data_IF_654027173984
#
_entry.id   IF_654027173984
#
_cell.length_a   1.000
_cell.length_b   1.000
_cell.length_c   1.000
_cell.angle_alpha   90.00
_cell.angle_beta   90.00
_cell.angle_gamma   90.00
#
_symmetry.space_group_name_H-M   'P 1'
#
loop_
_entity.id
_entity.type
_entity.pdbx_description
1 polymer ?
#
# COMPACT_ATOMS: atom_id res chain seq x y z
N UNK A 1 -40.50 28.63 -40.23
CA UNK A 1 -39.54 28.58 -40.97
C UNK A 1 -38.05 27.95 -39.87
N UNK A 2 -37.79 26.86 -40.50
CA UNK A 2 -36.02 26.46 -39.88
C UNK A 2 -35.76 26.53 -38.87
N UNK A 3 -35.53 25.52 -38.14
CA UNK A 3 -34.75 24.77 -37.10
C UNK A 3 -33.81 23.73 -38.28
N UNK A 4 -32.45 23.88 -38.10
CA UNK A 4 -31.49 23.24 -39.23
C UNK A 4 -30.36 22.68 -38.04
N UNK A 5 -30.14 21.28 -38.41
CA UNK A 5 -28.68 20.61 -37.95
C UNK A 5 -28.60 20.84 -36.88
N UNK A 6 -27.40 19.89 -36.75
CA UNK A 6 -26.80 18.95 -36.40
C UNK A 6 -26.25 18.20 -35.10
N UNK A 7 -25.31 16.62 -35.35
CA UNK A 7 -24.80 16.04 -36.17
C UNK A 7 -24.99 14.84 -35.24
N UNK A 8 -24.43 13.92 -36.27
CA UNK A 8 -24.64 12.54 -36.09
C UNK A 8 -23.32 11.62 -36.04
N UNK A 9 -22.16 11.52 -35.38
CA UNK A 9 -20.86 11.29 -35.07
C UNK A 9 -20.27 11.19 -33.72
N UNK A 10 -19.29 10.21 -33.58
CA UNK A 10 -19.35 9.03 -33.73
C UNK A 10 -18.94 7.90 -32.68
N UNK A 11 -17.94 6.67 -32.66
CA UNK A 11 -16.92 6.26 -33.33
C UNK A 11 -16.71 4.64 -33.14
N UNK A 12 -16.39 4.12 -34.58
CA UNK A 12 -16.57 2.64 -34.21
C UNK A 12 -15.33 2.48 -33.16
N UNK A 13 -15.12 1.89 -32.60
CA UNK A 13 -14.03 1.10 -31.65
C UNK A 13 -13.91 -0.14 -31.95
N UNK A 14 -12.97 -0.04 -32.84
CA UNK A 14 -12.10 -1.24 -33.42
C UNK A 14 -11.71 -2.26 -32.25
N UNK A 15 -11.85 -3.49 -32.33
CA UNK A 15 -11.55 -4.58 -31.56
C UNK A 15 -9.69 -4.45 -31.16
N UNK A 16 -9.22 -4.63 -30.12
CA UNK A 16 -7.98 -4.88 -29.92
C UNK A 16 -7.57 -6.20 -29.22
N UNK A 17 -7.41 -7.01 -30.46
CA UNK A 17 -7.18 -8.76 -30.15
C UNK A 17 -5.55 -8.55 -29.53
N UNK A 18 -5.05 -8.26 -28.37
CA UNK A 18 -4.03 -8.69 -28.31
C UNK A 18 -3.79 -10.04 -27.76
N UNK A 19 -3.77 -10.95 -28.80
CA UNK A 19 -3.04 -12.02 -28.61
C UNK A 19 -1.62 -12.54 -28.41
N UNK A 20 -0.86 -12.18 -27.33
CA UNK A 20 0.22 -12.66 -26.62
C UNK A 20 0.78 -13.91 -26.31
N UNK A 21 0.73 -14.91 -27.08
CA UNK A 21 1.44 -16.09 -26.26
C UNK A 21 2.67 -16.16 -25.94
N UNK A 22 2.76 -17.68 -25.03
CA UNK A 22 4.42 -17.91 -24.99
C UNK A 22 4.68 -17.46 -23.56
N UNK A 23 4.78 -18.38 -22.60
CA UNK A 23 5.15 -18.25 -21.11
C UNK A 23 6.20 -19.67 -21.13
N UNK A 24 7.52 -19.10 -22.02
CA UNK A 24 8.52 -19.78 -21.72
C UNK A 24 9.44 -19.49 -20.37
N UNK A 25 9.78 -20.71 -19.67
CA UNK A 25 11.14 -20.18 -19.04
C UNK A 25 11.16 -21.72 -18.57
N UNK A 26 11.65 -22.91 -18.79
CA UNK A 26 11.60 -24.32 -17.85
C UNK A 26 13.39 -24.09 -17.71
N UNK A 27 13.49 -24.31 -15.76
CA UNK A 27 14.83 -24.55 -15.13
C UNK A 27 16.01 -25.02 -15.94
N UNK A 28 17.00 -24.32 -15.50
CA UNK A 28 18.76 -24.56 -15.56
C UNK A 28 19.31 -25.27 -14.35
N UNK A 29 20.06 -26.06 -14.55
CA UNK A 29 20.24 -27.50 -13.82
C UNK A 29 21.70 -27.07 -13.10
N UNK A 30 22.10 -27.65 -12.11
CA UNK A 30 23.87 -27.89 -11.65
C UNK A 30 23.96 -26.96 -10.21
N UNK A 31 24.89 -28.06 -9.74
CA UNK A 31 25.18 -27.30 -8.51
C UNK A 31 26.56 -26.91 -7.41
N UNK A 32 26.59 -26.23 -6.78
CA UNK A 32 27.48 -26.31 -5.65
C UNK A 32 28.43 -25.63 -6.11
N UNK A 33 29.33 -24.31 -4.74
CA UNK A 33 29.08 -24.88 -3.59
C UNK A 33 29.15 -23.02 -2.70
N UNK A 34 28.58 -23.13 -1.95
CA UNK A 34 28.92 -21.36 -1.46
C UNK A 34 29.07 -21.00 -0.45
N UNK A 35 29.10 -19.30 -0.39
CA UNK A 35 28.78 -19.00 0.62
C UNK A 35 28.05 -18.01 0.52
N UNK A 36 26.97 -17.64 1.96
CA UNK A 36 26.48 -16.34 1.94
C UNK A 36 25.56 -15.55 1.09
N UNK A 37 24.78 -16.24 0.13
CA UNK A 37 23.44 -15.26 -0.66
C UNK A 37 22.80 -15.13 0.87
N UNK A 38 22.32 -14.17 1.48
CA UNK A 38 21.44 -13.67 2.25
C UNK A 38 20.25 -14.28 2.25
N UNK A 39 19.93 -15.66 2.84
CA UNK A 39 18.44 -15.64 2.54
C UNK A 39 17.68 -14.44 2.68
N UNK A 40 16.86 -14.57 1.07
CA UNK A 40 15.76 -13.59 1.55
C UNK A 40 14.63 -14.59 1.51
N UNK A 41 14.50 -14.92 2.96
CA UNK A 41 13.63 -15.79 3.84
C UNK A 41 12.10 -15.64 2.70
N UNK A 42 11.69 -16.35 1.99
CA UNK A 42 10.08 -16.76 1.89
C UNK A 42 9.21 -17.29 2.84
N UNK A 43 9.48 -16.05 3.92
CA UNK A 43 8.38 -15.94 4.94
C UNK A 43 7.36 -15.49 4.27
N UNK A 44 6.13 -16.10 4.59
CA UNK A 44 5.04 -15.74 4.11
C UNK A 44 5.13 -13.74 5.14
N UNK A 45 4.36 -13.17 4.42
CA UNK A 45 4.76 -11.58 5.08
C UNK A 45 3.84 -11.59 6.36
N UNK A 46 4.25 -11.76 7.46
CA UNK A 46 4.19 -11.98 8.64
C UNK A 46 3.18 -10.51 9.01
N UNK A 47 2.08 -9.94 8.85
CA UNK A 47 1.23 -8.90 8.74
C UNK A 47 1.39 -8.75 10.29
N UNK A 48 1.82 -7.64 11.32
CA UNK A 48 2.67 -7.16 11.93
C UNK A 48 1.58 -6.69 12.21
N UNK A 49 0.72 -7.13 13.46
CA UNK A 49 -0.17 -5.93 14.37
C UNK A 49 0.42 -5.69 15.85
N UNK A 50 1.06 -4.19 15.89
CA UNK A 50 1.74 -3.34 16.85
C UNK A 50 0.54 -2.49 17.07
N UNK A 51 0.26 -2.44 18.35
CA UNK A 51 -0.45 -1.59 19.31
C UNK A 51 0.92 -0.49 19.94
N UNK A 52 0.34 0.67 19.66
CA UNK A 52 0.66 2.05 20.25
C UNK A 52 -0.24 3.11 20.93
N UNK A 53 -0.07 3.51 22.08
CA UNK A 53 -0.78 4.89 22.70
C UNK A 53 -0.17 5.75 22.74
N UNK A 54 -0.37 7.03 22.43
CA UNK A 54 -0.13 8.44 22.43
C UNK A 54 -0.94 9.45 22.58
N UNK A 55 -0.53 10.45 23.11
CA UNK A 55 -1.53 11.94 24.02
C UNK A 55 -1.31 12.72 22.90
N UNK A 56 -2.73 13.02 22.89
CA UNK A 56 -3.35 14.34 21.94
C UNK A 56 -2.03 15.03 21.49
N UNK A 57 -1.90 15.98 20.36
CA UNK A 57 -1.31 16.76 20.19
C UNK A 57 0.70 16.43 20.06
N UNK A 58 0.54 14.72 20.08
CA UNK A 58 2.22 14.82 20.32
C UNK A 58 1.97 13.62 19.11
N UNK A 59 3.45 13.32 18.19
CA UNK A 59 4.08 12.68 17.19
C UNK A 59 4.24 11.23 17.60
N UNK A 60 4.16 10.02 16.89
CA UNK A 60 4.43 8.67 16.48
C UNK A 60 5.09 8.83 15.36
N UNK A 61 6.25 7.95 15.66
CA UNK A 61 7.57 7.51 14.24
C UNK A 61 7.08 6.07 14.49
N UNK A 62 6.04 5.61 13.28
CA UNK A 62 5.92 4.33 12.65
C UNK A 62 6.58 3.76 11.63
N UNK A 63 7.81 4.78 11.40
CA UNK A 63 8.76 4.25 10.02
C UNK A 63 8.92 2.76 9.80
N UNK A 64 9.23 2.09 9.34
CA UNK A 64 10.07 0.88 8.93
C UNK A 64 10.61 0.75 7.53
N UNK A 65 12.05 0.02 8.09
CA UNK A 65 12.53 -0.57 6.88
C UNK A 65 12.12 -1.26 5.44
N UNK A 66 12.00 -0.95 4.48
CA UNK A 66 11.42 -1.08 3.47
C UNK A 66 9.37 -1.00 3.51
N UNK A 67 9.09 -0.04 4.15
CA UNK A 67 7.51 0.31 3.91
C UNK A 67 7.94 1.68 2.61
N UNK A 68 6.57 1.52 1.93
CA UNK A 68 6.98 2.28 1.14
C UNK A 68 5.37 3.58 1.06
N UNK A 69 4.26 2.97 1.54
CA UNK A 69 3.29 3.98 2.16
C UNK A 69 2.37 3.03 3.45
N UNK A 70 1.98 4.53 4.06
CA UNK A 70 1.18 4.35 5.16
C UNK A 70 0.08 4.85 4.84
N UNK A 71 -1.45 4.20 5.11
CA UNK A 71 -2.40 4.56 4.55
C UNK A 71 -3.43 4.27 6.01
N UNK A 72 -3.98 5.52 6.48
CA UNK A 72 -5.15 5.53 7.72
C UNK A 72 -6.17 4.68 7.11
N UNK A 73 -6.49 3.50 7.78
CA UNK A 73 -7.63 2.79 7.37
C UNK A 73 -9.01 2.99 8.07
N UNK A 74 -8.80 3.87 9.15
CA UNK A 74 -9.66 4.03 10.12
C UNK A 74 -9.21 4.99 11.17
N UNK A 75 -10.02 5.90 11.35
CA UNK A 75 -9.72 6.90 12.56
C UNK A 75 -8.98 8.31 12.15
N UNK A 76 -8.98 8.55 10.98
CA UNK A 76 -8.49 9.79 9.97
C UNK A 76 -8.71 11.11 10.82
N UNK A 77 -9.76 11.21 11.68
CA UNK A 77 -10.56 12.56 12.40
C UNK A 77 -9.42 12.51 13.32
N UNK A 78 -8.79 11.64 14.38
CA UNK A 78 -7.92 11.41 15.16
C UNK A 78 -6.77 11.62 14.66
N UNK A 79 -5.87 11.00 14.07
CA UNK A 79 -4.83 11.21 13.47
C UNK A 79 -4.38 11.58 12.38
N UNK A 80 -2.85 11.45 11.78
CA UNK A 80 -2.88 12.15 10.50
C UNK A 80 -1.45 11.53 10.34
N UNK A 81 -0.89 10.80 9.27
CA UNK A 81 -0.01 10.56 8.73
C UNK A 81 0.99 10.73 7.55
N UNK A 82 2.17 11.01 7.95
CA UNK A 82 2.95 11.72 6.85
C UNK A 82 3.61 10.61 5.84
N UNK A 83 3.71 10.51 4.68
CA UNK A 83 4.25 9.61 3.84
C UNK A 83 6.02 9.10 4.55
N UNK A 84 6.38 9.71 5.01
CA UNK A 84 7.85 9.52 5.76
C UNK A 84 7.50 8.22 7.32
N UNK A 85 5.63 7.67 7.42
CA UNK A 85 5.35 7.45 8.38
C UNK A 85 5.17 7.93 9.93
N UNK A 86 5.79 9.18 9.99
CA UNK A 86 5.58 10.07 10.80
C UNK A 86 3.81 9.82 11.44
N UNK A 87 3.48 9.53 12.38
CA UNK A 87 1.65 9.69 12.28
C UNK A 87 1.73 11.19 13.58
N UNK A 88 0.40 11.87 13.17
CA UNK A 88 0.39 12.92 13.92
C UNK A 88 -1.05 12.98 14.74
N UNK A 89 -1.08 12.99 15.82
CA UNK A 89 -2.26 13.32 17.06
C UNK A 89 -2.98 14.32 16.48
N UNK A 90 -4.38 14.22 16.31
CA UNK A 90 -5.04 15.72 16.50
C UNK A 90 -5.75 15.98 18.61
N UNK A 91 -6.07 16.77 18.23
CA UNK A 91 -6.50 16.99 19.88
C UNK A 91 -7.81 16.46 20.13
N UNK A 92 -8.39 15.51 19.71
CA UNK A 92 -9.46 14.72 19.72
C UNK A 92 -8.95 13.35 19.87
N UNK A 93 -9.12 12.44 21.45
CA UNK A 93 -8.56 11.67 21.94
C UNK A 93 -9.70 10.27 20.74
N UNK A 94 -9.20 8.92 20.68
CA UNK A 94 -9.45 7.86 19.85
C UNK A 94 -9.03 6.86 19.65
N UNK A 95 -9.57 6.23 18.95
CA UNK A 95 -9.10 5.20 17.86
C UNK A 95 -8.43 5.30 16.75
N UNK A 96 -7.53 4.67 16.12
CA UNK A 96 -6.99 5.06 14.78
C UNK A 96 -6.80 3.64 14.10
N UNK A 97 -6.26 3.05 12.70
CA UNK A 97 -5.63 2.07 11.97
C UNK A 97 -4.71 2.32 11.11
N UNK A 98 -3.67 2.42 10.90
CA UNK A 98 -2.89 2.25 9.82
C UNK A 98 -1.87 1.22 9.49
N UNK A 99 -2.82 1.10 7.69
CA UNK A 99 -1.66 0.53 7.62
C UNK A 99 -0.75 0.33 6.98
N UNK A 100 0.31 -0.58 6.81
CA UNK A 100 1.88 -0.01 6.22
C UNK A 100 1.77 -1.37 4.92
N UNK A 101 1.96 -0.54 3.97
CA UNK A 101 2.55 -1.09 2.81
C UNK A 101 3.79 -1.28 2.16
N UNK A 102 4.21 -2.35 1.21
CA UNK A 102 5.65 -2.38 0.84
C UNK A 102 5.17 -3.17 -0.76
N UNK A 103 5.26 -2.09 -1.61
CA UNK A 103 5.01 -1.58 -3.04
C UNK A 103 3.69 -2.05 -2.79
N UNK A 104 2.61 -3.27 -3.63
CA UNK A 104 1.68 -3.76 -3.18
C UNK A 104 0.95 -4.54 -1.85
N UNK A 105 2.05 -5.09 -1.46
CA UNK A 105 1.92 -5.96 -0.48
C UNK A 105 1.67 -5.15 0.82
N UNK A 106 0.28 -5.97 1.61
CA UNK A 106 0.29 -5.21 3.28
C UNK A 106 1.47 -5.95 4.06
N UNK A 107 2.41 -4.80 4.60
CA UNK A 107 3.19 -5.33 5.61
C UNK A 107 2.86 -5.32 6.77
N UNK A 108 1.91 -4.71 7.81
CA UNK A 108 1.42 -4.90 8.93
C UNK A 108 0.05 -3.66 9.13
N UNK A 109 -0.20 -3.73 10.35
CA UNK A 109 -1.36 -3.11 10.70
C UNK A 109 -0.68 -2.46 12.06
N UNK A 110 -1.14 -1.30 12.43
CA UNK A 110 -1.01 -0.66 13.73
C UNK A 110 -2.15 0.47 13.88
N UNK A 111 -2.73 -0.31 15.09
CA UNK A 111 -3.68 0.16 16.03
C UNK A 111 -2.97 1.34 16.77
N UNK A 112 -3.20 2.76 16.95
CA UNK A 112 -3.25 3.33 18.08
C UNK A 112 -4.34 3.99 18.33
N UNK A 113 -4.02 4.55 19.90
CA UNK A 113 -5.02 4.93 20.84
C UNK A 113 -4.77 6.38 21.27
N UNK A 114 -5.08 7.22 20.97
CA UNK A 114 -5.32 8.93 21.29
C UNK A 114 -5.75 9.00 22.11
N UNK A 115 -4.86 9.20 23.99
CA UNK A 115 -5.47 9.46 25.23
C UNK A 115 -5.31 10.85 25.41
N UNK A 116 -5.89 11.69 26.49
CA UNK A 116 -5.96 12.93 26.66
C UNK A 116 -4.09 13.31 27.91
#
# INVERSE_FOLDING_TARGET
MKCKKAIISALSVSALALSLGGVASAEEMSATPTPSIQNVSNSPIKVMDAFYQMKVNSYLNIAREGATSYVVTSGRDYISVSQSGVVYSKSIPGSAQVTIYKGTSVLGVVTISVRL
#
